data_IF_266837570711
#
_entry.id   IF_266837570711
#
_cell.length_a   1.000
_cell.length_b   1.000
_cell.length_c   1.000
_cell.angle_alpha   90.00
_cell.angle_beta   90.00
_cell.angle_gamma   90.00
#
_symmetry.space_group_name_H-M   'P 1'
#
loop_
_entity.id
_entity.type
_entity.pdbx_description
1 polymer ?
#
# COMPACT_ATOMS: atom_id res chain seq x y z
N UNK A 1 -1.61 -24.54 22.32
CA UNK A 1 -0.15 -22.96 22.12
C UNK A 1 -0.70 -22.36 21.13
N UNK A 2 -1.23 -21.00 21.35
CA UNK A 2 -1.29 -20.64 19.79
C UNK A 2 -0.17 -20.01 19.34
N UNK A 3 0.11 -20.35 18.05
CA UNK A 3 1.16 -20.65 17.20
C UNK A 3 0.98 -19.28 16.16
N UNK A 4 1.90 -18.09 16.42
CA UNK A 4 1.91 -17.50 15.25
C UNK A 4 1.90 -18.17 13.75
N UNK A 5 0.98 -18.13 12.50
CA UNK A 5 0.79 -18.73 11.21
C UNK A 5 1.35 -18.00 10.41
N UNK A 6 1.33 -16.60 10.47
CA UNK A 6 1.09 -16.16 9.50
C UNK A 6 2.61 -14.87 9.71
N UNK A 7 3.13 -14.41 8.36
CA UNK A 7 4.53 -13.58 7.97
C UNK A 7 4.34 -12.45 9.19
N UNK A 8 5.06 -12.27 9.93
CA UNK A 8 5.13 -11.21 10.83
C UNK A 8 3.94 -11.22 12.05
N UNK A 9 3.07 -11.87 12.14
CA UNK A 9 2.25 -12.54 13.27
C UNK A 9 2.65 -13.40 14.37
N UNK A 10 3.59 -13.19 14.94
CA UNK A 10 4.79 -13.55 15.90
C UNK A 10 3.50 -13.74 17.17
N UNK A 11 3.33 -14.10 18.35
CA UNK A 11 2.89 -14.18 19.16
C UNK A 11 2.40 -13.16 19.66
N UNK A 12 1.11 -12.28 19.09
CA UNK A 12 -0.30 -11.62 19.75
C UNK A 12 -0.64 -12.09 21.24
N UNK A 13 0.09 -12.85 22.13
CA UNK A 13 -0.63 -12.92 23.37
C UNK A 13 -0.75 -11.57 23.99
N UNK A 14 0.11 -11.05 24.00
CA UNK A 14 -0.26 -9.62 24.54
C UNK A 14 0.06 -8.50 23.63
N UNK A 15 -0.60 -7.66 23.68
CA UNK A 15 -0.55 -5.90 22.91
C UNK A 15 0.64 -5.21 23.75
N UNK A 16 1.83 -5.29 23.05
CA UNK A 16 3.11 -4.31 24.49
C UNK A 16 3.17 -2.91 23.63
N UNK A 17 2.79 -2.01 23.95
CA UNK A 17 2.67 -0.39 24.30
C UNK A 17 3.96 0.34 24.65
N UNK A 18 4.88 0.49 23.83
CA UNK A 18 5.88 1.37 24.48
C UNK A 18 5.85 2.38 25.76
N UNK A 19 4.66 3.28 25.23
CA UNK A 19 4.41 4.14 25.92
C UNK A 19 4.28 3.64 27.60
N UNK A 20 4.03 2.56 27.85
CA UNK A 20 3.79 1.82 28.96
C UNK A 20 5.04 1.17 29.82
N UNK A 21 5.57 1.23 29.10
CA UNK A 21 7.24 0.80 29.77
C UNK A 21 8.10 1.85 29.89
N UNK A 22 7.81 2.94 29.82
CA UNK A 22 8.88 3.93 30.43
C UNK A 22 9.48 3.53 31.62
N UNK A 23 8.94 3.44 32.62
CA UNK A 23 9.72 2.31 33.81
C UNK A 23 10.51 1.24 33.02
N UNK A 24 10.32 0.66 32.54
CA UNK A 24 11.86 -0.15 32.25
C UNK A 24 13.24 0.70 31.84
N UNK A 25 12.88 1.52 30.62
CA UNK A 25 13.50 2.32 30.02
C UNK A 25 14.18 3.05 31.16
N UNK A 26 13.64 3.89 31.77
CA UNK A 26 14.39 4.68 33.22
C UNK A 26 15.04 3.76 33.88
N UNK A 27 14.77 2.65 34.04
CA UNK A 27 15.80 1.66 34.88
C UNK A 27 17.19 1.56 34.13
N UNK A 28 16.74 0.96 32.92
CA UNK A 28 18.22 0.81 32.14
C UNK A 28 18.77 2.25 31.68
N UNK A 29 18.34 3.30 31.83
CA UNK A 29 19.40 4.69 31.68
C UNK A 29 19.33 4.89 33.12
N UNK A 30 19.38 4.63 34.51
CA UNK A 30 19.82 4.45 35.91
C UNK A 30 21.04 3.98 35.58
N UNK A 31 21.22 2.79 35.16
CA UNK A 31 21.59 1.24 34.71
C UNK A 31 23.17 1.69 34.15
N UNK A 32 22.81 2.25 32.70
CA UNK A 32 23.60 2.87 32.33
C UNK A 32 24.72 4.37 32.97
N UNK A 33 23.63 5.00 33.84
CA UNK A 33 24.36 5.93 34.49
C UNK A 33 25.74 5.53 35.59
N UNK A 34 24.99 4.46 35.89
CA UNK A 34 25.68 3.90 37.37
C UNK A 34 27.26 3.11 36.90
N UNK A 35 26.98 2.95 35.16
CA UNK A 35 28.01 2.21 35.22
C UNK A 35 28.95 2.88 34.66
N UNK A 36 28.43 4.22 34.36
CA UNK A 36 29.54 5.13 33.48
C UNK A 36 29.54 4.59 31.66
N UNK A 37 28.27 4.19 31.64
CA UNK A 37 28.54 4.70 30.02
C UNK A 37 27.04 5.71 29.29
N UNK A 38 26.67 6.37 30.31
CA UNK A 38 25.88 7.71 30.41
C UNK A 38 26.71 8.26 31.37
N UNK A 39 25.74 9.98 30.68
CA UNK A 39 26.04 11.05 31.73
C UNK A 39 25.18 12.02 31.33
N UNK A 40 24.91 12.60 32.79
CA UNK A 40 24.37 14.33 32.68
C UNK A 40 24.51 15.17 31.53
N UNK A 41 24.03 15.67 30.75
CA UNK A 41 24.72 17.08 29.42
C UNK A 41 23.46 17.84 29.68
N UNK A 42 24.29 18.68 30.18
CA UNK A 42 23.44 20.41 30.50
C UNK A 42 23.51 21.70 29.80
N UNK A 43 24.18 21.10 28.08
CA UNK A 43 24.09 22.24 27.08
C UNK A 43 22.90 22.44 26.76
N UNK A 44 22.63 23.65 26.64
CA UNK A 44 21.59 24.83 26.55
C UNK A 44 21.15 24.55 24.56
N UNK A 45 19.81 24.78 25.05
CA UNK A 45 18.84 24.47 23.40
C UNK A 45 20.44 25.43 22.24
N UNK A 46 20.42 26.75 22.66
CA UNK A 46 21.12 27.68 22.13
C UNK A 46 22.86 27.61 21.73
N UNK A 47 23.21 26.95 22.35
CA UNK A 47 24.75 26.34 22.85
C UNK A 47 24.63 25.35 21.44
N UNK A 48 23.65 23.92 21.24
CA UNK A 48 23.77 23.28 20.78
C UNK A 48 23.26 23.79 19.03
N UNK A 49 22.26 24.46 18.72
CA UNK A 49 21.61 25.40 17.33
C UNK A 49 22.86 26.05 17.09
N UNK A 50 23.74 26.88 18.15
CA UNK A 50 25.27 27.38 17.74
C UNK A 50 26.30 26.25 17.11
N UNK A 51 26.34 25.03 17.55
CA UNK A 51 26.88 24.54 17.17
C UNK A 51 26.56 23.58 16.17
N UNK A 52 25.92 23.47 15.52
CA UNK A 52 24.88 22.78 14.57
C UNK A 52 24.87 23.96 13.23
N UNK A 53 24.99 24.95 13.29
CA UNK A 53 25.18 26.26 12.54
C UNK A 53 26.71 26.55 12.45
N UNK A 54 27.58 26.20 12.96
CA UNK A 54 28.98 26.30 12.67
C UNK A 54 29.41 24.99 12.40
N UNK A 55 28.70 24.02 12.15
CA UNK A 55 29.23 22.26 11.50
C UNK A 55 28.53 23.16 9.86
N UNK A 56 26.89 23.83 9.66
CA UNK A 56 26.34 23.71 8.40
C UNK A 56 27.36 24.83 7.78
N UNK A 57 27.76 25.91 8.37
CA UNK A 57 28.83 26.57 7.45
C UNK A 57 30.03 26.00 7.29
N UNK A 58 30.52 25.17 7.50
CA UNK A 58 32.08 24.58 7.16
C UNK A 58 31.59 23.41 6.26
N UNK A 59 30.39 22.99 6.05
CA UNK A 59 29.44 22.34 5.43
C UNK A 59 30.17 20.56 5.76
N UNK A 60 30.51 20.57 6.98
CA UNK A 60 30.43 19.21 7.56
C UNK A 60 29.47 18.63 8.53
N UNK A 61 29.29 17.22 8.69
CA UNK A 61 28.25 16.46 9.83
C UNK A 61 28.16 17.30 11.05
N UNK A 62 27.16 17.46 11.86
CA UNK A 62 27.13 18.18 12.82
C UNK A 62 27.24 16.94 14.01
N UNK A 63 28.25 16.47 14.93
CA UNK A 63 28.37 15.78 15.57
C UNK A 63 28.46 16.71 17.34
N UNK A 64 27.72 16.16 18.17
CA UNK A 64 27.89 16.72 19.61
C UNK A 64 29.13 16.92 20.18
N UNK A 65 29.79 17.86 20.34
CA UNK A 65 31.03 18.41 21.16
C UNK A 65 31.51 17.29 22.19
N UNK A 66 30.77 16.81 22.71
CA UNK A 66 30.95 16.46 24.25
C UNK A 66 31.53 16.81 25.51
N UNK A 67 30.67 18.23 25.47
CA UNK A 67 31.06 19.04 26.66
C UNK A 67 31.22 18.28 28.10
N UNK A 68 30.30 17.88 28.07
CA UNK A 68 29.79 17.23 29.65
C UNK A 68 30.06 15.38 29.83
N UNK A 69 31.07 15.30 29.08
CA UNK A 69 31.42 13.61 28.80
C UNK A 69 31.74 13.68 29.81
N UNK A 70 33.09 14.29 30.35
CA UNK A 70 33.58 14.03 31.40
C UNK A 70 33.91 15.09 32.91
N UNK A 71 33.19 15.68 32.19
CA UNK A 71 33.06 16.94 33.74
C UNK A 71 31.99 16.59 34.93
N UNK A 72 32.27 17.08 36.21
CA UNK A 72 31.79 16.60 37.09
C UNK A 72 29.98 17.41 37.54
N UNK A 73 29.15 16.75 38.00
CA UNK A 73 28.31 17.68 37.64
C UNK A 73 27.74 18.92 39.17
N UNK A 74 29.56 19.18 39.90
CA UNK A 74 29.66 20.50 40.49
C UNK A 74 29.62 21.14 39.61
N UNK A 75 29.98 21.15 38.41
CA UNK A 75 30.04 22.47 37.31
C UNK A 75 28.82 22.48 36.57
N UNK A 76 27.86 22.36 37.32
CA UNK A 76 26.46 22.00 36.68
C UNK A 76 25.91 23.97 36.93
N UNK A 77 25.16 24.31 35.84
CA UNK A 77 24.25 24.89 36.15
C UNK A 77 23.14 25.05 36.91
N UNK A 78 22.82 25.61 37.77
CA UNK A 78 21.78 25.95 38.69
C UNK A 78 20.63 25.69 38.34
N UNK A 79 19.40 25.07 38.85
CA UNK A 79 17.73 24.82 37.83
C UNK A 79 17.49 24.10 36.77
N UNK A 80 18.95 24.03 36.27
CA UNK A 80 18.77 23.56 34.57
C UNK A 80 18.43 21.45 34.89
N UNK A 81 17.75 21.30 33.93
CA UNK A 81 17.15 19.64 34.04
C UNK A 81 18.61 19.01 33.57
N UNK A 82 19.04 18.15 33.25
CA UNK A 82 19.66 17.53 32.28
C UNK A 82 19.36 16.85 31.56
N UNK A 83 19.67 16.63 29.93
CA UNK A 83 19.35 15.42 29.40
C UNK A 83 20.39 14.42 29.82
N UNK A 84 20.48 12.74 29.16
CA UNK A 84 20.95 12.01 29.66
C UNK A 84 21.67 11.44 28.11
N UNK A 85 22.74 11.42 28.18
CA UNK A 85 23.40 10.98 26.86
C UNK A 85 24.49 9.85 27.12
N UNK A 86 23.99 8.54 25.78
CA UNK A 86 25.13 7.60 25.71
C UNK A 86 26.51 7.80 25.65
N UNK A 87 27.13 7.37 26.33
CA UNK A 87 28.76 7.56 26.33
C UNK A 87 29.26 6.70 25.19
N UNK A 88 29.37 6.81 23.63
CA UNK A 88 29.65 6.17 22.95
C UNK A 88 31.13 5.94 22.42
N UNK A 89 31.39 4.59 21.89
CA UNK A 89 32.90 4.64 21.44
C UNK A 89 33.70 5.48 20.69
N UNK A 90 34.56 6.29 21.01
CA UNK A 90 35.79 7.04 20.20
C UNK A 90 36.52 6.30 19.53
N UNK A 91 36.95 5.30 19.80
CA UNK A 91 37.87 4.81 18.63
C UNK A 91 37.83 3.54 18.53
N UNK A 92 38.55 2.62 17.13
CA UNK A 92 38.10 1.54 16.59
C UNK A 92 37.00 2.16 16.07
N UNK A 93 36.42 1.26 15.36
CA UNK A 93 35.11 1.04 14.75
C UNK A 93 34.01 -0.31 15.17
N UNK A 94 32.99 -0.16 14.86
CA UNK A 94 31.51 -0.70 14.92
C UNK A 94 31.28 -1.63 13.78
N UNK A 95 31.14 -2.55 13.79
CA UNK A 95 30.72 -3.66 12.32
C UNK A 95 29.11 -4.42 12.91
N UNK A 96 28.76 -4.23 11.66
CA UNK A 96 27.25 -4.81 11.93
C UNK A 96 27.75 -6.39 10.65
N UNK A 97 27.10 -7.46 10.37
CA UNK A 97 26.91 -8.47 9.66
C UNK A 97 25.51 -8.45 9.16
N UNK A 98 24.91 -7.78 8.44
CA UNK A 98 23.80 -7.39 7.69
C UNK A 98 22.92 -8.67 6.92
N UNK A 99 22.17 -9.01 7.36
CA UNK A 99 21.87 -9.94 6.41
C UNK A 99 21.39 -9.69 5.12
N UNK A 100 20.70 -8.16 4.87
CA UNK A 100 20.23 -8.35 3.22
C UNK A 100 22.10 -7.10 2.83
N UNK A 101 21.96 -6.09 3.40
CA UNK A 101 23.17 -5.30 2.71
C UNK A 101 24.73 -5.69 3.02
N UNK A 102 25.35 -6.80 3.80
CA UNK A 102 26.41 -7.88 3.93
C UNK A 102 27.09 -7.02 5.14
N UNK A 103 28.34 -7.22 5.47
CA UNK A 103 29.14 -6.05 6.80
C UNK A 103 29.21 -5.13 5.95
N UNK A 104 28.58 -4.08 7.00
CA UNK A 104 28.76 -2.46 6.91
C UNK A 104 30.07 -2.67 8.38
N UNK A 105 30.86 -1.35 8.01
CA UNK A 105 31.04 -0.81 9.29
C UNK A 105 31.59 -0.07 9.24
N UNK A 106 31.21 1.25 10.26
CA UNK A 106 31.79 2.41 10.89
C UNK A 106 33.00 2.79 11.61
N UNK A 107 33.54 4.23 11.40
CA UNK A 107 34.38 4.33 12.29
C UNK A 107 33.50 4.83 13.73
N UNK A 108 34.23 4.75 14.96
CA UNK A 108 33.12 5.17 16.39
C UNK A 108 33.31 6.88 16.09
N UNK A 109 34.18 7.22 16.19
CA UNK A 109 34.20 8.75 16.12
C UNK A 109 33.20 9.66 15.21
N UNK A 110 32.74 8.87 14.07
CA UNK A 110 31.34 9.20 13.66
C UNK A 110 30.40 9.29 14.26
N UNK A 111 30.06 8.54 15.66
CA UNK A 111 28.81 8.13 16.45
C UNK A 111 28.69 9.64 17.62
N UNK A 112 27.93 9.90 17.26
CA UNK A 112 28.06 11.42 18.60
C UNK A 112 27.79 10.49 19.91
N UNK A 113 27.63 11.42 21.01
CA UNK A 113 27.20 11.06 22.35
C UNK A 113 25.53 11.25 21.87
N UNK A 114 24.91 10.30 21.73
CA UNK A 114 23.12 10.66 21.40
C UNK A 114 22.78 10.22 22.96
N UNK A 115 21.39 11.29 22.83
CA UNK A 115 20.64 11.44 23.54
C UNK A 115 19.88 10.18 24.09
N UNK A 116 19.55 9.57 24.94
CA UNK A 116 18.69 8.45 25.51
C UNK A 116 17.74 8.46 26.30
N UNK A 117 18.20 9.90 27.23
CA UNK A 117 16.46 10.43 28.24
C UNK A 117 16.35 12.33 27.97
N UNK A 118 15.03 12.50 27.74
CA UNK A 118 15.22 14.06 27.41
C UNK A 118 14.79 14.64 28.60
N UNK A 119 14.98 15.94 28.63
CA UNK A 119 14.93 16.95 29.72
C UNK A 119 13.31 16.54 30.65
N UNK A 120 12.37 15.96 29.85
CA UNK A 120 10.89 15.83 30.47
C UNK A 120 11.01 14.25 30.83
N UNK A 121 11.79 13.36 30.71
CA UNK A 121 11.99 12.28 31.48
C UNK A 121 11.46 11.01 30.06
N UNK A 122 11.74 11.95 29.07
CA UNK A 122 11.12 10.96 27.75
C UNK A 122 12.12 10.01 27.11
N UNK A 123 12.04 9.06 27.51
CA UNK A 123 13.41 8.05 26.70
C UNK A 123 13.25 8.26 24.94
N UNK A 124 14.47 8.24 24.31
CA UNK A 124 14.02 8.51 22.94
C UNK A 124 14.53 7.50 22.36
N UNK A 125 14.10 6.50 20.76
CA UNK A 125 14.01 5.80 20.27
C UNK A 125 14.88 5.09 20.54
N UNK A 126 16.35 5.14 20.41
CA UNK A 126 17.54 4.32 20.22
C UNK A 126 17.27 3.69 21.61
N UNK A 127 17.26 4.19 22.77
CA UNK A 127 17.24 3.21 24.10
C UNK A 127 15.73 2.84 24.31
N UNK A 128 14.89 3.06 23.96
CA UNK A 128 13.42 2.68 23.85
C UNK A 128 13.09 1.31 22.95
N UNK A 129 13.41 1.53 21.54
CA UNK A 129 13.60 0.27 20.74
C UNK A 129 14.63 -0.79 21.17
N UNK A 130 15.94 -0.67 21.80
CA UNK A 130 16.80 -1.31 22.07
C UNK A 130 16.35 -2.10 23.58
N UNK A 131 15.68 -1.55 24.54
CA UNK A 131 15.05 -2.16 25.87
C UNK A 131 14.30 -3.11 25.05
N UNK A 132 13.13 -2.55 24.58
CA UNK A 132 11.95 -3.19 24.05
C UNK A 132 12.19 -4.74 23.58
N UNK A 133 12.98 -4.68 22.82
CA UNK A 133 13.34 -5.45 21.57
C UNK A 133 14.11 -6.58 22.51
N UNK A 134 14.59 -6.31 24.11
CA UNK A 134 15.54 -6.95 24.22
C UNK A 134 14.65 -7.74 25.49
N UNK A 135 13.58 -6.82 26.10
CA UNK A 135 12.78 -7.48 27.11
C UNK A 135 11.32 -8.14 26.42
N UNK A 136 11.13 -8.18 24.97
CA UNK A 136 10.59 -9.46 24.36
C UNK A 136 11.20 -10.03 23.66
N UNK A 137 12.50 -10.36 24.05
CA UNK A 137 13.47 -11.17 23.49
C UNK A 137 13.47 -11.29 22.03
N UNK A 138 13.80 -9.93 21.12
CA UNK A 138 13.24 -10.05 19.47
C UNK A 138 15.15 -10.63 19.17
N UNK A 139 14.68 -11.41 18.03
CA UNK A 139 15.96 -12.09 17.64
C UNK A 139 16.44 -11.67 16.53
N UNK A 140 15.40 -11.07 15.49
CA UNK A 140 15.50 -10.64 14.10
C UNK A 140 15.49 -8.99 14.53
N UNK A 141 15.91 -8.13 13.70
CA UNK A 141 15.36 -6.82 13.15
C UNK A 141 15.47 -6.49 12.01
N UNK A 142 14.19 -6.89 11.07
CA UNK A 142 13.91 -6.25 9.77
C UNK A 142 13.22 -4.55 9.81
N UNK A 143 13.95 -3.96 8.68
CA UNK A 143 13.19 -2.56 8.68
C UNK A 143 14.46 -2.20 7.50
N UNK A 144 13.56 -0.83 7.15
CA UNK A 144 14.12 0.48 6.47
C UNK A 144 15.14 0.68 6.33
N UNK A 145 16.30 0.79 5.23
CA UNK A 145 17.86 1.49 5.33
C UNK A 145 18.58 2.81 5.71
N UNK A 146 17.43 3.16 6.08
CA UNK A 146 17.38 5.30 6.77
C UNK A 146 17.06 4.47 8.15
N UNK A 147 17.18 3.33 8.76
CA UNK A 147 17.69 3.30 9.96
C UNK A 147 19.05 2.68 10.48
N UNK A 148 19.84 2.42 9.10
CA UNK A 148 21.56 1.69 9.26
C UNK A 148 21.99 2.54 10.69
N UNK A 149 22.21 4.14 10.36
CA UNK A 149 22.85 4.08 11.62
C UNK A 149 22.66 4.26 12.50
N UNK A 150 21.26 4.26 13.19
CA UNK A 150 20.39 4.23 14.05
C UNK A 150 20.82 2.60 14.76
N UNK A 151 20.92 1.44 14.11
CA UNK A 151 22.02 -0.15 14.10
C UNK A 151 22.99 0.24 15.02
N UNK A 152 24.28 0.81 14.36
CA UNK A 152 25.27 1.00 15.48
C UNK A 152 25.24 2.11 16.36
N UNK A 153 24.48 3.02 17.00
CA UNK A 153 23.75 3.35 18.10
C UNK A 153 23.23 2.69 18.88
N UNK A 154 22.71 1.34 18.46
CA UNK A 154 21.81 0.26 19.42
C UNK A 154 22.87 -0.62 19.64
N UNK A 155 23.54 -1.39 18.89
CA UNK A 155 24.42 -2.23 19.30
C UNK A 155 26.02 -1.92 19.82
N UNK A 156 25.85 -0.40 20.26
CA UNK A 156 26.53 0.01 21.29
C UNK A 156 26.29 -0.37 23.06
N UNK A 157 24.71 0.41 22.85
CA UNK A 157 23.73 0.13 24.14
C UNK A 157 23.47 -1.30 24.38
N UNK A 158 23.60 -2.22 23.66
CA UNK A 158 23.54 -3.93 24.02
C UNK A 158 25.09 -3.87 24.19
N UNK A 159 26.08 -3.58 23.48
CA UNK A 159 27.06 -4.32 24.32
C UNK A 159 27.81 -3.52 26.06
N UNK A 160 27.32 -2.29 25.89
CA UNK A 160 27.10 -1.47 27.36
C UNK A 160 26.87 -2.60 28.34
N UNK A 161 25.38 -3.10 28.01
CA UNK A 161 24.75 -3.21 28.82
C UNK A 161 24.54 -5.09 29.19
N UNK A 162 25.69 -5.93 28.13
CA UNK A 162 26.10 -6.98 28.08
C UNK A 162 24.49 -8.21 27.46
N UNK A 163 24.25 -7.02 26.84
CA UNK A 163 22.72 -7.79 25.86
C UNK A 163 23.22 -8.92 25.04
N UNK A 164 22.34 -9.77 24.88
CA UNK A 164 22.70 -10.39 23.64
C UNK A 164 22.23 -9.51 22.17
N UNK A 165 22.82 -9.83 20.71
CA UNK A 165 22.30 -8.63 19.66
C UNK A 165 21.49 -9.40 19.45
N UNK A 166 20.59 -8.76 18.86
CA UNK A 166 19.98 -9.60 17.12
C UNK A 166 20.31 -9.36 15.75
N UNK A 167 20.06 -10.07 15.35
CA UNK A 167 20.24 -10.27 13.61
C UNK A 167 19.89 -8.67 13.33
N UNK A 168 20.41 -8.29 12.43
CA UNK A 168 19.53 -6.80 11.68
C UNK A 168 19.35 -7.36 10.32
N UNK A 169 18.60 -6.67 9.43
CA UNK A 169 18.12 -7.18 7.69
C UNK A 169 17.91 -5.29 7.46
N UNK A 170 18.37 -4.86 6.63
CA UNK A 170 18.28 -3.37 6.40
C UNK A 170 17.49 -3.83 4.82
N UNK A 171 16.27 -2.99 4.30
CA UNK A 171 15.95 -3.64 3.44
C UNK A 171 15.91 -2.13 2.51
N UNK A 172 16.11 -2.08 1.56
CA UNK A 172 16.17 -0.95 0.61
C UNK A 172 15.04 0.05 0.52
N UNK A 173 14.98 1.18 0.92
CA UNK A 173 13.81 2.00 0.34
C UNK A 173 13.31 1.79 -0.56
N UNK A 174 11.62 2.37 -0.77
CA UNK A 174 11.19 2.46 -1.80
C UNK A 174 11.27 3.77 -2.56
N UNK A 175 11.37 4.10 -3.54
CA UNK A 175 11.44 5.46 -4.35
C UNK A 175 10.36 5.21 -5.41
N UNK A 176 10.05 6.74 -6.11
CA UNK A 176 9.37 6.63 -7.20
C UNK A 176 9.76 6.35 -9.02
N UNK A 177 9.24 6.76 -9.43
CA UNK A 177 10.02 6.07 -11.54
C UNK A 177 11.00 6.88 -11.34
N UNK A 178 11.40 8.36 -10.65
CA UNK A 178 12.02 9.24 -11.45
C UNK A 178 13.30 9.26 -10.35
N UNK A 179 13.52 8.40 -9.07
CA UNK A 179 14.41 7.68 -8.23
C UNK A 179 14.27 8.83 -6.90
N UNK A 180 13.22 9.31 -6.78
CA UNK A 180 13.19 10.20 -5.27
C UNK A 180 12.47 9.24 -4.25
N UNK A 181 12.98 8.84 -3.09
CA UNK A 181 12.62 8.39 -2.01
C UNK A 181 10.94 8.67 -1.94
N UNK A 182 10.14 7.31 -1.88
CA UNK A 182 8.56 7.97 -1.82
C UNK A 182 7.99 8.83 -0.58
N UNK A 183 7.56 9.36 -0.45
CA UNK A 183 6.86 10.40 0.29
C UNK A 183 5.15 9.94 0.67
N UNK A 184 5.00 10.75 1.48
CA UNK A 184 3.16 10.37 2.12
C UNK A 184 3.03 11.51 0.67
N UNK A 185 3.34 12.19 0.29
CA UNK A 185 2.78 13.13 -0.93
C UNK A 185 2.64 12.57 -2.49
N UNK A 186 3.05 11.41 -2.58
CA UNK A 186 3.02 10.89 -3.68
C UNK A 186 1.97 10.23 -3.71
N UNK A 187 0.85 10.01 -4.52
CA UNK A 187 -0.44 9.15 -4.08
C UNK A 187 -0.28 7.76 -4.63
N UNK A 188 -1.09 7.30 -3.33
CA UNK A 188 -1.05 6.00 -3.35
C UNK A 188 0.49 5.69 -2.44
N UNK A 189 0.24 6.47 -1.22
CA UNK A 189 1.21 5.90 -0.49
C UNK A 189 0.73 5.03 0.97
N UNK A 190 -0.30 5.13 1.32
CA UNK A 190 -1.10 3.73 2.23
C UNK A 190 -2.20 3.13 1.57
N UNK A 191 -2.09 1.78 2.53
CA UNK A 191 -2.32 0.92 2.25
C UNK A 191 -4.32 1.26 1.90
N UNK A 192 -4.90 2.08 2.46
CA UNK A 192 -6.55 2.67 2.01
C UNK A 192 -6.76 3.58 0.96
N UNK A 193 -5.38 3.91 0.13
CA UNK A 193 -5.50 4.90 -0.98
C UNK A 193 -5.72 3.41 -2.09
N UNK A 194 -4.63 2.39 -2.20
CA UNK A 194 -4.95 1.36 -2.80
C UNK A 194 -5.94 0.40 -2.74
N UNK A 195 -7.05 0.55 -1.69
CA UNK A 195 -8.15 -0.42 -1.24
C UNK A 195 -9.44 0.61 -2.02
N UNK A 196 -9.27 2.19 -1.89
CA UNK A 196 -10.05 2.76 -2.36
C UNK A 196 -10.45 3.04 -3.66
N UNK A 197 -8.99 2.94 -4.45
CA UNK A 197 -8.86 2.73 -5.86
C UNK A 197 -9.24 1.36 -7.02
N UNK A 198 -9.54 0.26 -5.57
CA UNK A 198 -9.98 -1.77 -5.47
C UNK A 198 -9.11 -2.12 -6.20
N UNK A 199 -7.58 -1.84 -5.61
CA UNK A 199 -6.81 -2.99 -5.50
C UNK A 199 -7.16 -4.55 -4.69
N UNK A 200 -6.73 -5.45 -5.00
CA UNK A 200 -7.12 -6.53 -3.98
C UNK A 200 -6.04 -6.61 -3.37
N UNK A 201 -6.16 -7.17 -2.17
CA UNK A 201 -5.11 -7.43 -1.04
C UNK A 201 -3.82 -8.67 -1.06
N UNK A 202 -4.41 -9.39 -1.88
CA UNK A 202 -3.88 -10.78 -3.09
C UNK A 202 -3.00 -10.18 -3.78
N UNK A 203 -3.07 -9.29 -4.56
CA UNK A 203 -2.36 -8.13 -5.73
C UNK A 203 -1.56 -7.57 -4.83
N UNK A 204 -2.06 -6.60 -4.12
CA UNK A 204 -1.23 -5.42 -3.31
C UNK A 204 0.06 -6.39 -2.56
N UNK A 205 -0.25 -7.49 -2.12
CA UNK A 205 0.69 -8.26 -0.75
C UNK A 205 1.52 -8.74 -2.16
N UNK A 206 1.20 -9.57 -3.06
CA UNK A 206 2.18 -10.05 -3.81
C UNK A 206 3.33 -8.61 -4.73
N UNK A 207 2.39 -8.12 -4.91
CA UNK A 207 3.33 -6.92 -5.79
C UNK A 207 4.21 -6.17 -4.65
N UNK A 208 4.41 -5.85 -3.36
CA UNK A 208 5.09 -5.48 -2.25
C UNK A 208 6.13 -6.42 -2.12
N UNK A 209 5.83 -8.01 -2.20
CA UNK A 209 6.52 -8.51 -1.77
C UNK A 209 7.24 -8.73 -2.72
N UNK A 210 7.37 -8.83 -4.30
CA UNK A 210 7.80 -8.80 -5.65
C UNK A 210 8.91 -7.39 -5.80
N UNK A 211 7.82 -6.39 -4.89
CA UNK A 211 8.85 -5.00 -5.27
C UNK A 211 10.41 -4.63 -5.05
N UNK A 212 10.59 -5.92 -3.62
CA UNK A 212 11.85 -6.10 -3.03
C UNK A 212 12.56 -7.63 -3.28
N UNK A 213 11.93 -8.13 -3.50
CA UNK A 213 12.52 -9.65 -3.51
C UNK A 213 12.20 -10.41 -4.26
N UNK A 214 13.52 -11.68 -4.77
CA UNK A 214 12.23 -12.38 -5.95
C UNK A 214 12.94 -13.73 -5.33
N UNK A 215 12.08 -14.70 -5.88
CA UNK A 215 12.35 -16.16 -6.25
C UNK A 215 12.34 -16.64 -7.79
N UNK A 216 13.63 -17.09 -8.45
CA UNK A 216 13.75 -17.51 -9.70
C UNK A 216 12.77 -16.52 -10.36
N UNK A 217 12.36 -17.04 -11.48
CA UNK A 217 11.39 -16.20 -12.49
C UNK A 217 9.79 -16.02 -12.53
N UNK A 218 9.49 -16.63 -10.89
CA UNK A 218 7.88 -16.75 -10.89
C UNK A 218 7.76 -15.17 -10.37
N UNK A 219 6.36 -14.67 -10.94
CA UNK A 219 5.77 -13.43 -10.72
C UNK A 219 4.65 -13.15 -9.66
N UNK A 220 3.90 -14.41 -9.90
CA UNK A 220 2.72 -14.76 -9.18
C UNK A 220 2.74 -15.89 -8.12
N UNK A 221 2.49 -15.21 -6.79
CA UNK A 221 2.60 -16.28 -5.67
C UNK A 221 1.08 -16.23 -4.65
N UNK A 222 0.82 -17.15 -4.23
CA UNK A 222 -0.28 -17.49 -3.77
C UNK A 222 0.41 -16.87 -2.23
N UNK A 223 -0.45 -17.13 -0.91
CA UNK A 223 -0.10 -16.53 0.17
C UNK A 223 0.80 -17.87 0.92
N UNK A 224 0.06 -19.40 0.42
CA UNK A 224 1.29 -20.28 1.01
C UNK A 224 2.50 -20.47 0.25
N UNK A 225 2.41 -20.06 -1.04
CA UNK A 225 3.49 -19.95 -1.57
C UNK A 225 4.71 -18.80 -1.31
N UNK A 226 3.85 -17.80 -1.05
CA UNK A 226 4.74 -16.62 -0.20
C UNK A 226 5.45 -16.65 0.61
N UNK A 227 4.68 -17.48 1.86
CA UNK A 227 5.18 -18.23 3.13
C UNK A 227 5.95 -19.01 3.23
N UNK A 228 5.67 -20.16 2.07
CA UNK A 228 6.82 -20.95 1.67
C UNK A 228 8.05 -21.00 1.17
N UNK A 229 8.43 -19.88 0.32
CA UNK A 229 9.83 -19.46 -0.52
C UNK A 229 9.87 -18.45 -0.20
N UNK A 230 9.78 -17.49 0.92
CA UNK A 230 9.94 -16.08 1.36
C UNK A 230 11.29 -16.18 2.27
N UNK A 231 12.64 -15.73 1.97
CA UNK A 231 13.90 -15.86 3.00
C UNK A 231 14.79 -14.40 2.32
N UNK A 232 15.25 -13.82 3.56
CA UNK A 232 15.85 -12.80 3.44
C UNK A 232 16.87 -12.90 2.04
N UNK A 233 18.05 -13.58 1.74
CA UNK A 233 18.67 -14.19 0.36
C UNK A 233 17.78 -13.22 -0.74
N UNK A 234 16.74 -14.16 -1.26
CA UNK A 234 16.26 -13.06 -2.58
C UNK A 234 15.82 -11.86 -2.05
N UNK A 235 16.23 -10.60 -0.80
CA UNK A 235 15.79 -9.41 -1.23
C UNK A 235 16.76 -8.97 -1.58
N UNK A 236 17.00 -8.06 -2.46
CA UNK A 236 17.85 -7.03 -3.34
C UNK A 236 18.43 -6.26 -2.60
N UNK A 237 19.59 -5.50 -2.74
CA UNK A 237 20.48 -4.72 -2.04
C UNK A 237 20.28 -3.22 -2.44
N UNK A 238 19.58 -2.73 -4.03
CA UNK A 238 19.03 -1.91 -4.22
C UNK A 238 17.68 -1.46 -4.50
N UNK A 239 17.32 0.02 -4.00
CA UNK A 239 16.21 0.83 -4.20
C UNK A 239 15.61 0.24 -4.96
N UNK A 240 14.27 -0.27 -4.43
CA UNK A 240 13.17 -0.62 -5.59
C UNK A 240 12.09 0.33 -6.33
N UNK A 241 11.69 0.69 -7.57
CA UNK A 241 11.01 1.85 -8.06
C UNK A 241 9.50 1.32 -7.51
N UNK A 242 8.45 1.79 -7.31
CA UNK A 242 6.77 1.48 -7.18
C UNK A 242 6.27 2.09 -8.72
N UNK A 243 5.60 1.12 -9.10
CA UNK A 243 5.30 1.03 -10.59
C UNK A 243 3.49 0.98 -11.16
N UNK A 244 2.80 1.90 -10.45
CA UNK A 244 1.55 1.74 -10.66
C UNK A 244 0.66 0.98 -11.84
N UNK A 245 1.62 1.01 -12.91
CA UNK A 245 1.22 0.16 -14.22
C UNK A 245 1.16 -1.41 -13.91
N UNK A 246 2.25 -1.94 -13.24
CA UNK A 246 2.53 -2.97 -12.58
C UNK A 246 1.99 -3.59 -11.99
N UNK A 247 1.04 -2.60 -10.79
CA UNK A 247 0.56 -2.92 -10.02
C UNK A 247 -1.32 -3.27 -10.44
N UNK A 248 -1.24 -2.28 -11.31
CA UNK A 248 -2.49 -2.37 -12.11
C UNK A 248 -2.76 -3.96 -12.53
N UNK A 249 -1.76 -4.13 -13.70
CA UNK A 249 -1.76 -5.16 -14.59
C UNK A 249 -1.60 -6.44 -13.71
N UNK A 250 -1.03 -6.70 -12.18
CA UNK A 250 -0.78 -7.98 -11.33
C UNK A 250 -2.59 -7.66 -10.77
N UNK A 251 -3.15 -6.92 -10.08
CA UNK A 251 -4.36 -7.02 -9.67
C UNK A 251 -5.75 -7.38 -10.74
N UNK A 252 -5.67 -6.86 -12.49
CA UNK A 252 -5.80 -7.41 -13.65
C UNK A 252 -5.74 -9.16 -13.60
N UNK A 253 -4.82 -9.71 -13.38
CA UNK A 253 -4.34 -11.13 -13.21
C UNK A 253 -4.95 -11.48 -11.97
N UNK A 254 -5.45 -11.21 -10.80
CA UNK A 254 -6.02 -11.53 -9.81
C UNK A 254 -7.91 -11.26 -9.84
N UNK A 255 -8.14 -10.13 -10.47
CA UNK A 255 -9.31 -10.11 -10.63
C UNK A 255 -10.28 -11.16 -11.89
N UNK A 256 -9.16 -12.05 -12.87
CA UNK A 256 -9.67 -12.31 -13.85
C UNK A 256 -9.57 -14.03 -13.34
N UNK A 257 -9.04 -14.34 -12.72
CA UNK A 257 -8.19 -15.29 -12.20
C UNK A 257 -9.26 -16.13 -10.78
N UNK A 258 -9.95 -15.02 -10.14
CA UNK A 258 -10.18 -14.87 -9.09
C UNK A 258 -11.73 -15.89 -9.38
N UNK A 259 -12.85 -16.62 -8.48
CA UNK A 259 -13.59 -17.46 -8.91
C UNK A 259 -14.82 -16.17 -8.95
N UNK A 260 -15.79 -16.84 -9.90
CA UNK A 260 -16.54 -15.11 -9.83
C UNK A 260 -17.53 -15.20 -8.22
N UNK A 261 -18.03 -16.22 -7.61
CA UNK A 261 -18.82 -15.91 -6.32
C UNK A 261 -17.55 -15.29 -5.27
N UNK A 262 -16.22 -15.37 -5.32
CA UNK A 262 -15.14 -14.72 -4.57
C UNK A 262 -14.90 -13.52 -4.74
N UNK A 263 -15.15 -12.94 -6.20
CA UNK A 263 -14.81 -11.74 -6.76
C UNK A 263 -15.99 -10.73 -6.59
N UNK A 264 -16.76 -11.46 -6.38
CA UNK A 264 -18.48 -10.76 -6.26
C UNK A 264 -18.46 -10.69 -4.73
N UNK A 265 -18.30 -11.75 -3.82
CA UNK A 265 -17.83 -11.01 -2.63
C UNK A 265 -16.72 -10.25 -1.95
N UNK A 266 -15.71 -10.19 -2.95
CA UNK A 266 -14.99 -8.68 -2.50
C UNK A 266 -15.21 -7.78 -3.36
N UNK A 267 -16.46 -7.45 -4.36
CA UNK A 267 -16.73 -6.51 -4.96
C UNK A 267 -17.74 -5.78 -4.07
N UNK A 268 -18.54 -6.72 -3.92
CA UNK A 268 -19.45 -6.83 -2.69
C UNK A 268 -18.70 -5.30 -1.26
N UNK A 269 -17.97 -6.08 -1.24
CA UNK A 269 -17.55 -5.40 0.62
C UNK A 269 -17.21 -4.49 -0.04
N UNK A 270 -16.12 -4.35 -1.16
CA UNK A 270 -16.00 -2.76 -1.73
C UNK A 270 -16.95 -1.24 -2.08
N UNK A 271 -17.85 -2.01 -2.90
CA UNK A 271 -19.17 -1.48 -2.73
C UNK A 271 -19.89 -0.54 -1.40
N UNK A 272 -20.00 -1.55 -0.66
CA UNK A 272 -19.77 -1.20 0.94
C UNK A 272 -19.61 -0.11 1.46
N UNK A 273 -17.82 0.12 0.97
CA UNK A 273 -16.87 0.80 1.97
C UNK A 273 -16.70 2.06 0.82
N UNK A 274 -16.65 1.70 -0.19
CA UNK A 274 -16.81 3.13 -1.19
C UNK A 274 -17.29 3.53 -2.10
N UNK A 275 -18.60 2.84 -2.11
CA UNK A 275 -19.71 3.53 -2.85
C UNK A 275 -21.23 3.69 -2.61
N UNK A 276 -22.63 4.00 -3.03
CA UNK A 276 -23.76 4.07 -2.75
C UNK A 276 -24.48 2.49 -2.20
N UNK A 277 -24.96 2.50 -1.24
CA UNK A 277 -25.65 1.00 -1.35
C UNK A 277 -26.45 0.73 -3.10
N UNK A 278 -26.33 -0.63 -2.89
CA UNK A 278 -26.84 -1.40 -4.26
C UNK A 278 -27.59 -2.17 -3.57
N UNK A 279 -28.97 -2.18 -4.48
CA UNK A 279 -30.11 -3.07 -3.66
C UNK A 279 -30.26 -4.37 -4.33
N UNK A 280 -30.59 -5.58 -3.48
CA UNK A 280 -30.26 -6.72 -4.11
C UNK A 280 -30.53 -7.25 -5.27
N UNK A 281 -31.26 -6.59 -5.79
CA UNK A 281 -31.80 -7.23 -7.31
C UNK A 281 -30.73 -6.67 -8.33
N UNK A 282 -30.57 -5.87 -8.03
CA UNK A 282 -29.10 -5.16 -8.90
C UNK A 282 -27.81 -5.89 -8.37
N UNK A 283 -27.59 -6.26 -7.45
CA UNK A 283 -26.28 -7.15 -7.12
C UNK A 283 -26.73 -8.22 -7.76
N UNK A 284 -27.77 -9.03 -7.64
CA UNK A 284 -27.72 -10.56 -8.63
C UNK A 284 -27.78 -10.56 -10.00
N UNK A 285 -28.00 -9.53 -10.41
CA UNK A 285 -27.78 -9.29 -12.09
C UNK A 285 -26.46 -8.79 -12.12
N UNK A 286 -25.84 -8.25 -11.26
CA UNK A 286 -24.10 -7.73 -11.24
C UNK A 286 -23.45 -9.38 -11.13
N UNK A 287 -23.76 -10.34 -10.02
CA UNK A 287 -23.39 -11.85 -10.10
C UNK A 287 -23.17 -12.49 -11.27
N UNK A 288 -24.25 -12.16 -11.86
CA UNK A 288 -24.89 -13.18 -13.18
C UNK A 288 -23.83 -12.85 -14.33
N UNK A 289 -23.47 -11.73 -13.98
CA UNK A 289 -22.83 -10.32 -15.52
C UNK A 289 -21.29 -10.19 -15.09
N UNK A 290 -20.81 -10.59 -14.02
CA UNK A 290 -19.20 -10.91 -13.53
C UNK A 290 -18.33 -11.06 -14.70
N UNK A 291 -18.60 -12.43 -15.45
CA UNK A 291 -18.03 -12.98 -16.35
C UNK A 291 -17.77 -12.02 -17.32
N UNK A 292 -18.59 -11.44 -17.82
CA UNK A 292 -17.69 -9.77 -18.67
C UNK A 292 -17.72 -8.63 -17.93
N UNK A 293 -18.33 -8.42 -16.76
CA UNK A 293 -17.91 -7.32 -16.43
C UNK A 293 -16.87 -7.09 -15.72
N UNK A 294 -16.09 -8.20 -15.44
CA UNK A 294 -14.47 -8.42 -15.35
C UNK A 294 -13.34 -8.37 -16.36
N UNK A 295 -14.28 -8.22 -17.47
CA UNK A 295 -13.48 -8.17 -18.94
C UNK A 295 -12.88 -7.51 -19.09
N UNK A 296 -11.36 -6.75 -18.68
CA UNK A 296 -10.71 -5.57 -19.07
C UNK A 296 -10.42 -4.72 -17.66
N UNK A 297 -10.96 -5.51 -16.86
CA UNK A 297 -11.67 -4.84 -15.32
C UNK A 297 -9.75 -4.12 -14.72
N UNK A 298 -8.94 -3.49 -14.76
CA UNK A 298 -7.97 -3.61 -13.94
C UNK A 298 -8.28 -3.49 -12.34
N UNK A 299 -9.31 -3.05 -11.93
CA UNK A 299 -9.64 -2.74 -10.53
C UNK A 299 -11.36 -3.28 -10.07
N UNK A 300 -11.24 -3.02 -8.72
CA UNK A 300 -13.09 -2.90 -8.72
C UNK A 300 -13.50 -1.89 -8.79
N UNK A 301 -13.17 -0.94 -9.02
CA UNK A 301 -13.36 0.69 -9.32
C UNK A 301 -14.11 0.29 -11.16
N UNK A 302 -13.47 -0.28 -11.55
CA UNK A 302 -13.62 -1.10 -13.10
C UNK A 302 -14.78 -1.86 -12.96
N UNK A 303 -14.79 -2.80 -12.35
CA UNK A 303 -16.24 -3.29 -12.18
C UNK A 303 -17.27 -2.49 -12.09
N UNK A 304 -17.25 -1.71 -11.13
CA UNK A 304 -17.91 -1.01 -10.54
C UNK A 304 -18.74 0.24 -11.59
N UNK A 305 -18.13 0.67 -12.11
CA UNK A 305 -17.80 1.67 -13.40
C UNK A 305 -18.54 0.98 -14.68
N UNK A 306 -18.37 -0.50 -15.13
CA UNK A 306 -18.65 -1.44 -15.91
C UNK A 306 -19.93 -1.59 -15.15
N UNK A 307 -20.39 -1.77 -14.59
CA UNK A 307 -22.11 -2.17 -13.69
C UNK A 307 -22.68 -0.81 -13.48
N UNK A 308 -22.36 0.20 -13.60
CA UNK A 308 -23.00 1.41 -13.81
C UNK A 308 -24.88 1.28 -14.63
N UNK A 309 -24.49 0.69 -15.79
CA UNK A 309 -25.81 0.46 -16.34
C UNK A 309 -26.89 -0.18 -15.77
N UNK A 310 -26.73 -1.17 -14.66
CA UNK A 310 -27.19 -2.11 -14.09
C UNK A 310 -27.59 -1.34 -12.29
N UNK A 311 -26.89 -0.42 -12.54
CA UNK A 311 -27.15 -0.21 -11.17
C UNK A 311 -27.80 1.37 -11.30
N UNK A 312 -27.63 1.92 -11.87
CA UNK A 312 -28.58 3.08 -12.40
C UNK A 312 -29.80 3.09 -13.08
N UNK A 313 -30.82 3.61 -12.60
CA UNK A 313 -32.50 3.43 -13.04
C UNK A 313 -32.27 4.62 -14.39
N UNK A 314 -31.73 6.02 -13.92
CA UNK A 314 -31.65 6.74 -15.21
C UNK A 314 -29.97 7.06 -15.70
N UNK A 315 -30.39 6.77 -17.58
CA UNK A 315 -28.81 6.67 -18.10
C UNK A 315 -28.08 8.34 -18.68
N UNK A 316 -27.91 9.32 -18.23
CA UNK A 316 -27.00 10.20 -18.75
C UNK A 316 -25.73 9.72 -19.54
N UNK A 317 -26.65 10.74 -20.57
CA UNK A 317 -26.01 10.48 -22.08
C UNK A 317 -24.92 11.97 -21.99
N UNK A 318 -23.95 11.94 -22.73
CA UNK A 318 -23.24 13.12 -22.52
C UNK A 318 -23.29 13.93 -24.11
N UNK A 319 -22.75 14.94 -23.85
CA UNK A 319 -23.55 15.60 -25.43
C UNK A 319 -22.39 15.26 -26.56
N UNK A 320 -21.18 14.67 -26.22
CA UNK A 320 -20.34 14.42 -27.23
C UNK A 320 -21.14 12.55 -27.77
N UNK A 321 -21.71 11.89 -27.04
CA UNK A 321 -22.30 10.55 -27.32
C UNK A 321 -23.66 10.85 -27.81
N UNK A 322 -24.36 11.93 -27.39
CA UNK A 322 -25.68 12.29 -28.28
C UNK A 322 -25.49 12.96 -29.89
N UNK A 323 -24.17 13.50 -29.93
CA UNK A 323 -24.36 13.26 -31.25
C UNK A 323 -23.80 12.33 -32.12
N UNK A 324 -23.21 11.11 -31.56
CA UNK A 324 -23.51 9.89 -32.74
C UNK A 324 -24.54 9.42 -32.98
N UNK A 325 -26.18 10.30 -32.74
CA UNK A 325 -27.41 9.56 -32.32
C UNK A 325 -28.28 10.07 -33.74
N UNK A 326 -27.78 9.89 -34.77
CA UNK A 326 -28.09 10.69 -36.13
C UNK A 326 -29.60 9.96 -36.25
N UNK A 327 -30.39 10.07 -37.61
CA UNK A 327 -31.87 10.17 -37.16
C UNK A 327 -31.86 8.70 -37.89
N UNK A 328 -30.65 8.49 -38.59
CA UNK A 328 -30.35 6.68 -39.49
C UNK A 328 -30.25 6.16 -37.52
N UNK A 329 -29.52 6.26 -36.81
CA UNK A 329 -29.12 5.75 -35.77
C UNK A 329 -30.44 5.60 -34.84
N UNK A 330 -31.50 6.51 -34.84
CA UNK A 330 -32.72 6.39 -34.28
C UNK A 330 -33.54 5.54 -35.10
N UNK A 331 -33.72 5.02 -36.52
CA UNK A 331 -34.92 4.68 -37.40
C UNK A 331 -33.73 3.10 -36.79
N UNK A 332 -32.60 2.86 -37.04
CA UNK A 332 -32.47 1.55 -36.28
C UNK A 332 -32.43 1.27 -35.18
N UNK A 333 -32.80 1.88 -33.84
CA UNK A 333 -33.27 1.52 -32.81
C UNK A 333 -34.75 1.43 -32.57
N UNK A 334 -35.40 2.04 -33.31
CA UNK A 334 -37.06 1.99 -33.44
C UNK A 334 -37.60 0.61 -34.27
N UNK A 335 -36.55 0.53 -35.51
CA UNK A 335 -36.68 -1.26 -36.09
C UNK A 335 -36.05 -2.25 -35.03
N UNK A 336 -35.41 -2.10 -34.25
CA UNK A 336 -34.74 -3.14 -32.85
C UNK A 336 -35.53 -3.04 -31.89
N UNK A 337 -36.64 -2.01 -31.81
CA UNK A 337 -37.89 -2.46 -30.56
C UNK A 337 -38.69 -2.97 -31.09
N UNK A 338 -39.45 -2.58 -32.08
CA UNK A 338 -40.05 -3.60 -33.08
C UNK A 338 -40.08 -4.97 -32.99
N UNK A 339 -39.01 -5.46 -33.60
CA UNK A 339 -38.81 -6.93 -33.29
C UNK A 339 -38.22 -7.81 -32.17
N UNK A 340 -37.73 -6.71 -31.36
CA UNK A 340 -37.43 -7.45 -29.77
C UNK A 340 -38.67 -7.44 -29.04
N UNK A 341 -39.76 -6.56 -29.48
CA UNK A 341 -41.10 -6.83 -28.35
C UNK A 341 -41.70 -7.92 -29.77
N UNK A 342 -41.54 -8.71 -30.61
CA UNK A 342 -42.01 -10.20 -31.26
C UNK A 342 -41.38 -11.34 -30.80
N UNK A 343 -40.53 -10.95 -29.91
CA UNK A 343 -39.49 -12.11 -29.56
C UNK A 343 -40.52 -12.73 -28.08
N UNK A 344 -40.49 -13.56 -27.75
CA UNK A 344 -41.17 -14.80 -26.63
C UNK A 344 -39.46 -15.07 -25.93
N UNK A 345 -38.68 -15.27 -26.60
CA UNK A 345 -37.00 -15.75 -26.21
C UNK A 345 -36.01 -14.52 -25.87
N UNK A 346 -35.28 -14.30 -25.02
CA UNK A 346 -35.11 -13.15 -24.78
C UNK A 346 -32.95 -13.59 -24.49
N UNK A 347 -32.36 -14.15 -25.45
CA UNK A 347 -31.11 -14.66 -25.39
C UNK A 347 -30.49 -14.18 -26.73
N UNK A 348 -28.61 -14.62 -26.40
CA UNK A 348 -28.25 -14.14 -28.04
C UNK A 348 -28.68 -14.69 -29.10
N UNK A 349 -28.94 -16.09 -28.94
CA UNK A 349 -29.80 -16.73 -29.90
C UNK A 349 -30.65 -16.14 -30.46
N UNK A 350 -31.44 -15.39 -30.26
CA UNK A 350 -32.49 -14.76 -30.88
C UNK A 350 -32.31 -13.49 -31.47
N UNK A 351 -31.23 -12.41 -30.15
CA UNK A 351 -31.13 -11.40 -30.43
C UNK A 351 -29.89 -10.98 -32.07
N UNK A 352 -29.06 -12.05 -32.05
CA UNK A 352 -27.98 -11.92 -33.12
C UNK A 352 -28.79 -11.84 -34.52
N UNK A 353 -30.12 -12.82 -34.98
CA UNK A 353 -30.44 -12.53 -36.42
C UNK A 353 -31.04 -11.53 -36.33
N UNK A 354 -31.67 -10.52 -35.38
CA UNK A 354 -31.92 -8.86 -35.38
C UNK A 354 -31.31 -8.06 -35.70
N UNK A 355 -29.97 -8.57 -35.11
CA UNK A 355 -29.14 -7.11 -35.17
C UNK A 355 -28.37 -7.63 -36.55
N UNK A 356 -28.08 -8.74 -37.09
CA UNK A 356 -27.67 -9.22 -38.26
C UNK A 356 -28.50 -8.58 -39.59
N UNK A 357 -29.94 -8.80 -39.23
CA UNK A 357 -30.92 -8.31 -40.32
C UNK A 357 -31.07 -6.70 -39.90
N UNK A 358 -30.76 -5.77 -39.07
CA UNK A 358 -30.59 -4.58 -38.62
C UNK A 358 -29.31 -3.66 -39.71
N UNK A 359 -28.47 -4.50 -39.78
CA UNK A 359 -26.97 -4.64 -39.81
C UNK A 359 -27.26 -4.49 -41.82
N UNK A 360 -27.75 -5.27 -42.25
CA UNK A 360 -28.08 -5.56 -44.07
C UNK A 360 -29.31 -4.84 -44.39
N UNK A 361 -30.42 -4.62 -43.82
CA UNK A 361 -31.41 -3.33 -44.40
C UNK A 361 -30.81 -2.06 -44.18
N UNK A 362 -30.20 -1.73 -43.06
CA UNK A 362 -29.47 -0.07 -43.37
C UNK A 362 -27.72 0.03 -43.78
N UNK A 363 -27.26 -1.28 -44.94
CA UNK A 363 -26.38 -1.02 -45.49
C UNK A 363 -25.11 -1.02 -45.07
N UNK A 364 -25.29 -1.44 -43.10
CA UNK A 364 -24.38 -0.42 -42.06
C UNK A 364 -23.32 -2.05 -41.54
N UNK A 365 -22.61 -2.00 -40.87
CA UNK A 365 -21.83 -2.58 -40.15
C UNK A 365 -22.28 -3.31 -38.46
N UNK A 366 -21.46 -3.94 -38.05
CA UNK A 366 -21.95 -4.34 -36.39
C UNK A 366 -21.77 -3.14 -35.49
N UNK A 367 -21.08 -2.09 -35.69
CA UNK A 367 -21.01 -0.95 -34.76
C UNK A 367 -21.73 0.26 -35.17
N UNK A 368 -22.35 -0.03 -36.31
CA UNK A 368 -23.35 1.35 -36.51
C UNK A 368 -24.61 0.37 -36.31
N UNK A 369 -24.85 -0.89 -35.64
CA UNK A 369 -25.86 -0.64 -34.83
C UNK A 369 -26.06 -0.69 -33.49
N UNK A 370 -24.90 -1.27 -33.56
CA UNK A 370 -24.67 -1.88 -31.61
C UNK A 370 -24.06 -0.58 -31.01
N UNK A 371 -23.38 0.30 -31.64
CA UNK A 371 -23.02 1.73 -30.84
C UNK A 371 -24.31 2.51 -30.41
N UNK A 372 -24.91 2.65 -31.21
CA UNK A 372 -26.28 3.58 -30.69
C UNK A 372 -27.18 2.47 -29.89
N UNK A 373 -27.10 1.15 -30.31
CA UNK A 373 -27.94 0.74 -28.98
C UNK A 373 -27.10 0.61 -27.29
N UNK A 374 -25.82 0.75 -27.50
CA UNK A 374 -24.76 1.00 -26.05
C UNK A 374 -25.08 1.85 -25.44
N UNK A 375 -24.74 3.37 -26.49
CA UNK A 375 -24.60 4.78 -25.94
C UNK A 375 -26.60 4.92 -24.74
N UNK A 376 -27.39 4.39 -25.72
CA UNK A 376 -29.01 4.31 -25.14
C UNK A 376 -28.89 3.18 -23.80
N UNK A 377 -28.27 2.45 -23.70
CA UNK A 377 -28.16 1.57 -22.67
C UNK A 377 -27.59 2.02 -21.67
N UNK A 378 -26.70 2.29 -21.38
CA UNK A 378 -25.53 2.33 -21.17
C UNK A 378 -24.88 4.01 -20.59
N UNK A 379 -25.18 4.80 -21.00
CA UNK A 379 -24.45 6.54 -21.53
C UNK A 379 -23.12 6.42 -22.39
N UNK A 380 -22.79 5.18 -22.47
CA UNK A 380 -21.17 5.35 -23.44
C UNK A 380 -21.50 4.32 -24.66
N UNK A 381 -20.36 4.96 -25.68
CA UNK A 381 -19.86 4.29 -26.82
C UNK A 381 -18.85 3.30 -26.28
N UNK A 382 -18.54 2.84 -25.12
CA UNK A 382 -17.47 2.06 -24.41
C UNK A 382 -18.10 1.00 -23.69
N UNK A 383 -17.38 0.09 -23.07
CA UNK A 383 -18.30 -0.57 -21.95
C UNK A 383 -18.40 -2.67 -22.71
N UNK A 384 -19.02 -3.21 -21.85
CA UNK A 384 -19.39 -4.43 -22.12
C UNK A 384 -19.78 -4.82 -23.58
N UNK A 385 -19.85 -6.34 -24.27
CA UNK A 385 -20.44 -6.85 -25.11
C UNK A 385 -21.76 -5.88 -25.50
N UNK A 386 -22.54 -5.86 -26.87
CA UNK A 386 -23.87 -5.11 -26.55
C UNK A 386 -24.69 -6.76 -26.52
N UNK A 387 -24.52 -7.63 -26.66
CA UNK A 387 -25.62 -9.01 -26.34
C UNK A 387 -25.36 -8.96 -24.95
N UNK A 388 -24.07 -8.68 -24.37
CA UNK A 388 -24.18 -8.93 -22.58
C UNK A 388 -25.13 -7.87 -21.55
N UNK A 389 -24.68 -6.95 -22.22
CA UNK A 389 -26.08 -5.18 -21.80
C UNK A 389 -27.35 -5.62 -21.67
N UNK A 390 -27.51 -5.92 -23.06
CA UNK A 390 -29.16 -6.42 -23.53
C UNK A 390 -29.76 -7.29 -22.69
N UNK A 391 -28.65 -8.54 -22.46
CA UNK A 391 -29.77 -9.56 -22.24
C UNK A 391 -29.55 -8.99 -20.51
N UNK A 392 -28.50 -8.63 -19.93
CA UNK A 392 -28.22 -8.66 -18.33
C UNK A 392 -29.61 -7.81 -17.95
N UNK A 393 -29.84 -6.36 -18.49
CA UNK A 393 -30.47 -5.86 -18.55
C UNK A 393 -32.35 -6.44 -18.41
N UNK A 394 -32.43 -7.16 -19.52
CA UNK A 394 -33.60 -8.23 -19.63
C UNK A 394 -34.48 -6.79 -20.46
N UNK A 395 -35.49 -7.96 -21.68
CA UNK A 395 -36.40 -7.17 -22.61
C UNK A 395 -36.90 -5.90 -21.80
N UNK A 396 -37.64 -5.94 -20.98
CA UNK A 396 -38.25 -4.97 -19.90
C UNK A 396 -37.42 -3.65 -19.76
N UNK A 397 -36.67 -3.50 -19.39
CA UNK A 397 -36.01 -2.62 -18.71
C UNK A 397 -34.67 -1.62 -20.41
N UNK A 398 -34.53 -2.92 -21.26
CA UNK A 398 -34.29 -2.47 -22.86
C UNK A 398 -34.85 -1.53 -23.40
N UNK A 399 -36.55 -2.28 -23.36
CA UNK A 399 -37.39 -1.25 -24.05
C UNK A 399 -37.84 0.05 -23.87
N UNK A 400 -37.98 -0.07 -22.44
CA UNK A 400 -38.10 1.15 -21.47
C UNK A 400 -37.05 2.29 -21.77
N UNK A 401 -35.60 1.71 -21.62
CA UNK A 401 -34.53 2.91 -21.96
C UNK A 401 -34.87 3.16 -23.05
N UNK A 402 -34.96 2.86 -24.16
CA UNK A 402 -35.14 2.81 -25.70
C UNK A 402 -35.88 3.72 -26.18
N UNK A 403 -37.20 3.37 -25.25
CA UNK A 403 -38.41 4.09 -25.51
C UNK A 403 -38.07 6.07 -25.51
N UNK A 404 -37.35 6.04 -24.84
CA UNK A 404 -36.91 7.54 -24.35
C UNK A 404 -36.07 8.57 -25.55
N UNK A 405 -35.36 7.96 -26.70
CA UNK A 405 -34.69 8.46 -27.83
C UNK A 405 -36.05 8.64 -28.76
N UNK A 406 -37.15 8.74 -28.73
CA UNK A 406 -38.63 9.28 -29.55
C UNK A 406 -38.42 10.59 -29.77
#
# INVERSE_FOLDING_TARGET
KSRSRGLGDVYKRQEYIQSKNIESHIKVVNKLLETGNAYKCYCSSDEIEEQKLRAKQKKIPYIYNRKWRDKSEIEAPQDVKPVIRFKSKIEGSTKINDLVQGDIEIENNTIEDFIILRRDGTPTYNLSASVDDHIMDMTHIIRGDDHKINTFKQIQIYEALQWEKPLFAHIPLIHTLEGKKLSKRDNASTIDDYEKIGIMPDALRNYLMRLGWSYKDKEIFSLEESIKYFNLEGIGKSPSKLDMSRILSMNEYYIKNKSNDDLFQSFEEYCKNFKENINNEKLNIIKKSLTFLKNKAKTMEDIYNNSKFIINDEIIIEKAEMSLLTENAKNIIKSFMKKVNEIEVFNKETLEPIINNLISENQTNFKGVGQPLRIILTGSKFGPGIYDIIISLGKKRVLDRLSKVG
#
